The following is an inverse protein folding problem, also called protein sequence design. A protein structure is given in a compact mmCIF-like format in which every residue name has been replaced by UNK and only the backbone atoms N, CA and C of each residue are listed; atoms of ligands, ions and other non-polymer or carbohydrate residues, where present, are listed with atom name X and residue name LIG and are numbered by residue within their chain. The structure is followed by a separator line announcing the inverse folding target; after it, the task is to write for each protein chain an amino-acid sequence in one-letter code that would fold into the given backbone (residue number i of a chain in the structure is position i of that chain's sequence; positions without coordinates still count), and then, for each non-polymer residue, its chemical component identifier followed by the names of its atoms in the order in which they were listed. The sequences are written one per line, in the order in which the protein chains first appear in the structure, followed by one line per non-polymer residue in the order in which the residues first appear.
data_IF_082541910895
#
_entry.id   IF_082541910895
#
_cell.length_a   1.000
_cell.length_b   1.000
_cell.length_c   1.000
_cell.angle_alpha   90.00
_cell.angle_beta   90.00
_cell.angle_gamma   90.00
#
_symmetry.space_group_name_H-M   'P 1'
#
loop_
_entity.id
_entity.type
_entity.pdbx_description
1 polymer ?
#
# COMPACT_ATOMS: atom_id res chain seq x y z
N UNK A 1 23.95 38.83 -26.46
CA UNK A 1 24.84 38.24 -25.55
C UNK A 1 23.86 36.82 -25.71
N UNK A 2 23.87 36.09 -26.36
CA UNK A 2 22.76 35.10 -25.73
C UNK A 2 23.51 34.34 -24.46
N UNK A 3 22.52 34.39 -23.74
CA UNK A 3 22.39 33.66 -22.70
C UNK A 3 22.72 32.04 -23.11
N UNK A 4 24.13 31.30 -23.01
CA UNK A 4 24.21 29.81 -22.89
C UNK A 4 23.20 29.48 -21.97
N UNK A 5 22.05 28.56 -22.20
CA UNK A 5 21.81 28.19 -20.98
C UNK A 5 22.86 27.39 -20.37
N UNK A 6 22.32 28.18 -18.70
CA UNK A 6 23.35 27.42 -17.99
C UNK A 6 24.13 25.78 -18.26
N UNK A 7 25.29 25.56 -18.27
CA UNK A 7 25.51 24.20 -18.53
C UNK A 7 25.54 23.38 -17.27
N UNK A 8 24.09 23.19 -16.83
CA UNK A 8 23.72 22.66 -15.66
C UNK A 8 24.24 21.28 -15.62
N UNK A 9 25.07 20.32 -16.58
CA UNK A 9 25.57 19.49 -16.18
C UNK A 9 27.14 19.47 -16.14
N UNK A 10 27.60 20.90 -15.69
CA UNK A 10 28.63 20.54 -14.81
C UNK A 10 28.23 22.00 -13.63
N UNK A 11 27.20 22.23 -13.36
CA UNK A 11 26.22 22.52 -12.45
C UNK A 11 25.74 21.01 -11.45
N UNK A 12 26.08 20.41 -11.82
CA UNK A 12 25.05 19.72 -11.38
C UNK A 12 24.77 19.65 -9.75
N UNK A 13 23.33 19.86 -10.12
CA UNK A 13 22.86 20.07 -8.55
C UNK A 13 23.35 19.30 -8.11
N UNK A 14 24.06 19.67 -6.50
CA UNK A 14 24.64 19.23 -5.98
C UNK A 14 23.71 18.76 -4.72
N UNK A 15 23.30 17.22 -4.69
CA UNK A 15 22.00 16.56 -3.81
C UNK A 15 22.50 15.98 -3.38
N UNK A 16 22.69 16.78 -1.90
CA UNK A 16 23.43 16.33 -0.61
C UNK A 16 22.92 14.72 -0.34
N UNK A 17 24.16 14.00 -0.39
CA UNK A 17 23.58 12.67 0.31
C UNK A 17 24.48 12.49 1.84
N UNK A 18 23.62 11.50 2.28
CA UNK A 18 24.27 11.12 4.12
C UNK A 18 24.09 9.38 3.74
N UNK A 19 25.31 8.91 3.75
CA UNK A 19 25.74 7.67 3.88
C UNK A 19 26.02 7.26 5.24
N UNK A 20 25.92 6.09 5.35
CA UNK A 20 26.46 5.21 6.88
C UNK A 20 26.81 4.01 6.28
N UNK A 21 27.84 3.47 7.03
CA UNK A 21 28.09 2.12 6.66
C UNK A 21 28.43 1.25 8.09
N UNK A 22 27.94 -0.25 8.17
CA UNK A 22 27.63 -1.01 8.99
C UNK A 22 28.69 -1.95 8.90
N UNK A 23 29.40 -2.55 10.23
CA UNK A 23 30.16 -3.81 9.79
C UNK A 23 29.26 -4.83 9.69
N UNK A 24 29.29 -6.07 9.23
CA UNK A 24 29.17 -7.32 8.61
C UNK A 24 30.16 -8.38 9.56
N UNK A 25 29.75 -9.13 10.52
CA UNK A 25 31.17 -10.32 10.78
C UNK A 25 31.04 -11.62 10.15
N UNK A 26 31.73 -11.85 9.30
CA UNK A 26 31.88 -13.39 8.85
C UNK A 26 31.03 -14.54 8.90
N UNK A 27 30.49 -14.73 7.76
CA UNK A 27 28.70 -15.62 7.78
C UNK A 27 27.70 -14.86 8.45
N UNK A 28 27.68 -13.23 8.76
CA UNK A 28 26.33 -12.36 8.94
C UNK A 28 25.64 -12.81 8.02
N UNK A 29 24.20 -13.24 7.48
CA UNK A 29 23.12 -13.12 7.04
C UNK A 29 22.51 -12.37 7.33
N UNK A 30 22.03 -10.92 6.72
CA UNK A 30 20.70 -10.14 6.73
C UNK A 30 19.64 -10.24 5.71
N UNK A 31 18.37 -9.92 6.57
CA UNK A 31 17.60 -10.68 5.90
C UNK A 31 16.08 -9.59 6.20
N UNK A 32 15.32 -8.84 5.28
CA UNK A 32 14.20 -8.11 5.68
C UNK A 32 13.88 -7.31 4.69
N UNK A 33 13.85 -5.74 4.44
CA UNK A 33 13.77 -4.93 3.40
C UNK A 33 12.36 -4.96 2.62
N UNK A 34 11.64 -5.94 3.55
CA UNK A 34 9.89 -5.50 2.84
C UNK A 34 9.67 -7.19 2.16
N UNK A 35 8.81 -6.81 1.20
CA UNK A 35 8.16 -8.03 0.71
C UNK A 35 8.92 -7.78 -1.41
N UNK A 36 9.72 -8.79 -1.18
CA UNK A 36 9.95 -9.30 -2.92
C UNK A 36 10.30 -10.04 -3.39
N UNK A 37 10.52 -10.55 -4.74
CA UNK A 37 10.67 -11.44 -5.50
C UNK A 37 12.07 -11.84 -5.72
N UNK A 38 13.11 -10.93 -4.60
CA UNK A 38 14.56 -11.93 -5.07
C UNK A 38 14.69 -12.59 -3.59
N UNK A 39 16.11 -12.71 -3.39
CA UNK A 39 16.50 -13.87 -2.38
C UNK A 39 16.20 -13.54 -1.20
N UNK A 40 15.76 -14.45 -0.32
CA UNK A 40 15.30 -14.06 1.12
C UNK A 40 16.89 -13.34 1.51
N UNK A 41 17.91 -13.93 1.95
CA UNK A 41 18.61 -13.96 2.25
C UNK A 41 19.73 -12.65 1.28
N UNK A 42 19.55 -11.23 1.85
CA UNK A 42 20.13 -9.72 1.12
C UNK A 42 21.59 -9.61 0.35
N UNK A 43 22.21 -10.29 1.28
CA UNK A 43 23.75 -9.86 0.95
C UNK A 43 23.75 -10.11 -0.52
N UNK A 44 25.09 -9.55 -0.91
CA UNK A 44 25.14 -9.64 -2.49
C UNK A 44 23.82 -8.69 -2.99
N UNK A 45 23.02 -8.12 -2.69
CA UNK A 45 22.11 -7.23 -3.23
C UNK A 45 22.36 -5.85 -2.96
N UNK A 46 21.57 -4.77 -3.49
CA UNK A 46 21.31 -3.43 -3.89
C UNK A 46 19.87 -3.69 -3.63
N UNK A 47 19.30 -2.63 -2.73
CA UNK A 47 17.57 -2.76 -2.42
C UNK A 47 17.06 -1.47 -2.28
N UNK A 48 16.83 -1.00 -3.38
CA UNK A 48 15.80 0.46 -3.06
C UNK A 48 14.44 0.40 -2.30
N UNK A 49 14.72 1.19 -1.35
CA UNK A 49 13.55 0.97 -0.62
C UNK A 49 12.40 2.28 -1.28
N UNK A 50 11.28 2.08 -2.13
CA UNK A 50 10.61 3.11 -3.03
C UNK A 50 9.27 2.16 -3.64
N UNK A 51 8.23 2.57 -2.94
CA UNK A 51 7.36 1.78 -3.35
C UNK A 51 6.26 2.04 -4.14
N UNK A 52 6.77 1.23 -5.39
CA UNK A 52 5.96 1.17 -6.50
C UNK A 52 5.95 -0.32 -7.11
N UNK A 53 4.52 -0.26 -8.11
CA UNK A 53 3.75 -1.56 -8.81
C UNK A 53 4.90 -2.18 -9.71
N UNK A 54 5.72 -3.11 -9.39
CA UNK A 54 6.34 -3.90 -10.70
C UNK A 54 5.83 -4.96 -10.67
N UNK A 55 5.18 -5.59 -10.27
CA UNK A 55 4.31 -7.15 -10.55
C UNK A 55 5.43 -7.99 -9.93
N UNK A 56 5.48 -9.34 -10.28
CA UNK A 56 6.20 -10.45 -9.88
C UNK A 56 7.37 -10.39 -11.25
N UNK A 57 8.18 -9.79 -11.84
CA UNK A 57 9.18 -10.24 -12.85
C UNK A 57 10.23 -9.38 -12.37
N UNK A 58 10.15 -8.23 -11.42
CA UNK A 58 11.43 -7.74 -10.99
C UNK A 58 11.06 -6.84 -9.43
N UNK A 59 12.73 -6.38 -9.35
CA UNK A 59 12.94 -6.31 -7.93
C UNK A 59 12.14 -5.14 -7.27
N UNK A 60 11.50 -4.22 -7.76
CA UNK A 60 10.39 -3.62 -7.41
C UNK A 60 9.02 -3.90 -7.03
N UNK A 61 8.66 -3.18 -5.77
CA UNK A 61 7.97 -3.74 -5.08
C UNK A 61 7.24 -2.56 -4.19
N UNK A 62 5.85 -2.88 -3.55
CA UNK A 62 5.17 -1.73 -3.17
C UNK A 62 4.63 -1.88 -1.94
N UNK A 63 5.39 -2.88 -1.15
CA UNK A 63 5.50 -2.97 0.16
C UNK A 63 7.01 -3.52 0.59
N UNK A 64 7.55 -1.95 0.87
CA UNK A 64 8.83 -1.58 0.79
C UNK A 64 9.07 -1.29 2.52
N UNK A 65 9.95 -1.69 3.64
CA UNK A 65 10.49 -1.41 4.89
C UNK A 65 12.15 -1.01 5.14
N UNK A 66 12.13 0.00 5.34
CA UNK A 66 13.35 0.30 5.60
C UNK A 66 13.91 -0.39 6.68
N UNK A 67 13.97 -1.50 6.93
CA UNK A 67 14.43 -1.96 8.30
C UNK A 67 14.92 -3.29 7.22
N UNK A 68 16.01 -4.26 8.10
CA UNK A 68 16.67 -5.09 7.95
C UNK A 68 17.13 -5.57 9.33
N UNK A 69 17.11 -7.09 9.45
CA UNK A 69 17.21 -8.10 10.91
C UNK A 69 18.87 -9.02 10.27
N UNK A 70 19.54 -9.06 11.38
CA UNK A 70 20.91 -10.04 10.96
C UNK A 70 20.26 -10.82 11.61
N UNK A 71 21.31 -12.08 11.32
CA UNK A 71 21.68 -13.42 11.92
C UNK A 71 22.10 -13.32 13.44
N UNK A 72 22.69 -12.07 13.78
CA UNK A 72 23.41 -11.74 14.92
C UNK A 72 22.25 -11.07 16.26
N UNK A 73 21.43 -11.05 15.69
CA UNK A 73 20.06 -10.36 16.56
C UNK A 73 19.86 -9.01 17.02
N UNK A 74 20.27 -8.59 15.71
CA UNK A 74 20.18 -7.26 15.89
C UNK A 74 19.75 -7.18 14.34
N UNK A 75 18.82 -5.34 14.79
CA UNK A 75 18.37 -5.13 13.39
C UNK A 75 18.20 -3.11 13.11
N UNK A 76 18.68 -2.64 12.24
CA UNK A 76 18.39 -1.59 11.65
C UNK A 76 17.32 -0.86 10.53
N UNK A 77 16.82 -0.30 11.29
CA UNK A 77 15.68 0.56 10.85
C UNK A 77 16.14 2.25 10.67
N UNK A 78 16.09 2.44 8.89
CA UNK A 78 16.65 3.66 8.43
C UNK A 78 14.76 4.59 8.37
N UNK A 79 14.77 5.57 9.39
CA UNK A 79 13.62 6.09 9.77
C UNK A 79 13.76 7.39 8.57
N UNK A 80 13.33 7.27 7.41
CA UNK A 80 13.19 8.07 6.58
C UNK A 80 12.28 8.30 5.71
N UNK A 81 11.57 8.92 5.55
CA UNK A 81 10.03 8.90 4.22
C UNK A 81 10.34 9.15 3.12
N UNK A 82 11.60 9.03 2.36
CA UNK A 82 11.68 9.43 1.17
C UNK A 82 13.29 8.01 0.51
N UNK A 83 13.16 8.09 -1.03
CA UNK A 83 14.10 7.32 -1.14
C UNK A 83 15.24 6.61 -0.38
N UNK A 84 15.48 5.60 0.02
CA UNK A 84 16.65 4.81 1.12
C UNK A 84 17.03 3.92 -0.25
N UNK A 85 18.69 4.10 -0.33
CA UNK A 85 19.48 2.97 -1.00
C UNK A 85 20.23 2.32 0.44
N UNK A 86 19.67 0.80 -0.15
CA UNK A 86 20.80 -0.48 0.37
C UNK A 86 22.08 -0.89 0.01
N UNK A 87 22.91 -1.14 -0.08
CA UNK A 87 23.68 -2.20 -0.27
C UNK A 87 24.47 -2.88 0.95
N UNK A 88 23.86 -4.03 0.33
CA UNK A 88 23.79 -5.42 1.44
C UNK A 88 24.69 -6.02 1.28
N UNK A 89 26.30 -6.16 1.54
CA UNK A 89 27.23 -6.92 0.77
C UNK A 89 27.36 -6.61 -0.82
N UNK A 90 27.03 -5.96 -1.26
CA UNK A 90 27.08 -5.94 -2.59
C UNK A 90 28.52 -4.99 -3.13
N UNK A 91 28.58 -3.56 -2.09
CA UNK A 91 29.77 -3.31 -2.84
C UNK A 91 30.84 -3.73 -2.22
N UNK A 92 30.61 -3.78 -0.96
CA UNK A 92 31.70 -4.40 0.57
C UNK A 92 31.20 -5.54 0.89
N UNK A 93 31.76 -6.37 0.86
CA UNK A 93 31.27 -8.20 1.57
C UNK A 93 31.20 -7.99 3.17
N UNK A 94 32.13 -7.12 3.63
CA UNK A 94 31.78 -7.64 5.10
C UNK A 94 30.86 -5.98 5.68
N UNK A 95 30.18 -4.97 5.03
CA UNK A 95 29.40 -3.71 5.09
C UNK A 95 28.21 -3.99 4.72
N UNK A 96 27.28 -3.47 5.10
CA UNK A 96 25.44 -3.11 4.76
C UNK A 96 25.73 -1.59 4.71
N UNK A 97 26.05 -1.20 3.47
CA UNK A 97 25.65 0.83 3.45
C UNK A 97 24.30 1.22 3.20
N UNK A 98 23.99 1.91 3.47
CA UNK A 98 22.48 2.71 3.46
C UNK A 98 23.11 4.20 3.62
N UNK A 99 21.64 4.81 2.07
CA UNK A 99 22.22 5.93 1.78
C UNK A 99 20.55 7.23 1.58
N UNK A 100 20.82 8.29 2.35
CA UNK A 100 19.44 8.49 2.11
C UNK A 100 19.85 10.20 1.52
N UNK A 101 18.74 10.63 0.68
CA UNK A 101 19.04 12.02 0.11
C UNK A 101 18.51 13.49 1.02
N UNK A 102 19.50 13.99 1.22
CA UNK A 102 19.27 15.26 2.43
C UNK A 102 20.83 15.41 3.36
N UNK A 103 20.43 15.94 4.52
CA UNK A 103 21.73 16.36 5.18
C UNK A 103 21.86 16.10 6.35
N UNK A 104 20.88 15.05 6.31
CA UNK A 104 19.95 14.07 8.13
C UNK A 104 20.24 12.73 7.28
N UNK A 105 20.29 12.11 8.54
CA UNK A 105 20.67 10.52 8.24
C UNK A 105 20.07 10.30 9.90
N UNK A 106 18.41 9.95 9.79
CA UNK A 106 18.05 8.86 11.13
C UNK A 106 18.17 7.42 10.92
N UNK A 107 18.46 7.06 12.10
CA UNK A 107 18.64 5.33 12.42
C UNK A 107 18.29 4.86 13.56
N UNK A 108 17.57 3.74 13.73
CA UNK A 108 17.93 3.20 15.00
C UNK A 108 18.58 1.51 15.08
N UNK A 109 19.49 1.54 15.79
CA UNK A 109 20.20 -0.16 16.06
C UNK A 109 19.31 -1.10 17.34
N UNK A 110 18.61 -1.75 16.90
CA UNK A 110 17.91 -2.35 17.61
C UNK A 110 18.43 -4.36 18.14
N UNK A 111 18.23 -3.86 19.08
CA UNK A 111 18.36 -5.84 19.57
C UNK A 111 17.50 -6.58 20.12
N UNK A 112 18.00 -8.15 20.16
CA UNK A 112 16.71 -8.66 21.00
C UNK A 112 17.64 -9.80 21.40
N UNK A 113 16.76 -10.76 22.09
CA UNK A 113 17.73 -12.02 22.32
C UNK A 113 17.60 -13.12 21.19
N UNK A 114 16.83 -12.60 20.31
CA UNK A 114 16.65 -13.55 19.22
C UNK A 114 16.32 -12.57 17.95
N UNK A 115 15.67 -13.16 16.89
CA UNK A 115 15.24 -12.46 15.80
C UNK A 115 13.59 -11.90 16.08
N UNK A 116 13.29 -12.77 17.16
CA UNK A 116 11.64 -12.33 17.14
C UNK A 116 11.78 -11.12 18.40
N UNK A 117 12.91 -11.10 19.18
CA UNK A 117 12.58 -10.24 20.21
C UNK A 117 13.16 -8.48 19.56
N UNK A 118 13.87 -8.67 18.54
CA UNK A 118 14.53 -7.88 17.45
C UNK A 118 13.09 -7.05 16.97
N UNK A 119 12.05 -8.24 16.28
CA UNK A 119 10.92 -7.71 15.54
C UNK A 119 9.80 -7.07 16.44
N UNK A 120 10.09 -7.53 17.77
CA UNK A 120 9.50 -7.16 18.81
C UNK A 120 9.89 -5.63 19.24
N UNK A 121 10.98 -5.43 19.66
CA UNK A 121 11.68 -4.25 20.12
C UNK A 121 11.28 -3.22 18.94
N UNK A 122 11.14 -3.77 17.32
CA UNK A 122 11.14 -2.62 16.50
C UNK A 122 9.51 -2.58 16.17
N UNK A 123 8.48 -3.65 16.83
CA UNK A 123 7.35 -2.78 16.59
C UNK A 123 6.79 -2.20 17.85
N UNK A 124 7.78 -2.25 18.59
CA UNK A 124 7.82 -0.84 19.89
C UNK A 124 7.64 0.16 19.75
N UNK A 125 8.55 0.42 18.47
CA UNK A 125 9.05 1.58 17.89
C UNK A 125 8.18 1.86 17.07
N UNK A 126 7.79 1.39 16.03
CA UNK A 126 7.12 1.48 15.34
C UNK A 126 5.66 1.35 15.00
N UNK A 127 5.06 0.71 16.15
CA UNK A 127 3.12 0.22 16.17
C UNK A 127 3.32 -0.90 15.68
N UNK A 128 2.60 -1.98 17.28
CA UNK A 128 1.99 -3.41 16.54
C UNK A 128 1.46 -3.91 15.77
N UNK A 129 1.36 -4.33 14.85
CA UNK A 129 0.14 -4.77 14.29
C UNK A 129 -1.04 -5.63 15.18
N UNK A 130 -2.67 -4.67 14.37
CA UNK A 130 -3.61 -5.30 15.12
C UNK A 130 -3.39 -6.82 14.85
N UNK A 131 -4.09 -7.42 15.89
CA UNK A 131 -4.81 -9.16 15.93
C UNK A 131 -6.14 -9.09 15.35
N UNK A 132 -6.01 -10.28 13.97
CA UNK A 132 -6.88 -9.95 12.82
C UNK A 132 -7.91 -11.09 13.59
N UNK A 133 -9.19 -10.73 13.02
CA UNK A 133 -10.04 -12.10 13.83
C UNK A 133 -10.11 -13.48 13.22
N UNK A 134 -10.33 -14.54 14.15
CA UNK A 134 -10.31 -15.59 13.10
C UNK A 134 -10.45 -15.89 11.75
N UNK A 135 -12.12 -15.49 11.72
CA UNK A 135 -12.89 -15.60 9.97
C UNK A 135 -11.86 -14.88 8.74
N UNK A 136 -10.75 -14.16 9.20
CA UNK A 136 -9.97 -13.35 8.29
C UNK A 136 -8.61 -14.58 7.77
N UNK A 137 -8.31 -15.46 8.60
CA UNK A 137 -7.59 -16.70 8.27
C UNK A 137 -8.55 -17.72 7.17
N UNK A 138 -9.63 -17.63 6.91
CA UNK A 138 -10.79 -18.54 6.07
C UNK A 138 -9.99 -18.40 5.17
N UNK A 139 -11.00 -19.14 4.12
CA UNK A 139 -11.11 -18.83 1.87
C UNK A 139 -11.66 -17.22 2.11
N UNK A 140 -11.14 -16.40 1.27
CA UNK A 140 -11.91 -15.86 0.78
C UNK A 140 -12.16 -15.76 -0.82
N UNK A 141 -13.20 -15.68 -1.41
CA UNK A 141 -13.15 -15.62 -2.90
C UNK A 141 -13.73 -14.38 -3.43
N UNK A 142 -12.89 -14.04 -4.78
CA UNK A 142 -12.59 -12.64 -5.06
C UNK A 142 -13.89 -12.79 -6.51
N UNK A 143 -14.97 -11.52 -6.49
CA UNK A 143 -15.20 -11.06 -7.91
C UNK A 143 -14.15 -10.77 -9.48
N UNK A 144 -12.76 -10.72 -8.48
CA UNK A 144 -11.71 -9.74 -9.51
C UNK A 144 -12.19 -8.92 -10.23
N UNK A 145 -11.06 -8.32 -11.15
CA UNK A 145 -11.65 -7.00 -11.86
C UNK A 145 -12.03 -7.15 -13.00
N UNK A 146 -11.68 -8.39 -13.73
CA UNK A 146 -12.27 -9.14 -14.93
C UNK A 146 -13.41 -9.68 -15.15
N UNK A 147 -14.13 -9.75 -14.39
CA UNK A 147 -15.46 -10.75 -14.28
C UNK A 147 -16.54 -9.93 -13.96
N UNK A 148 -17.40 -9.89 -15.16
CA UNK A 148 -18.57 -8.61 -14.40
C UNK A 148 -20.17 -9.71 -13.94
N UNK A 149 -20.39 -8.92 -13.09
CA UNK A 149 -20.73 -9.33 -11.79
C UNK A 149 -22.25 -8.66 -11.51
N UNK A 150 -23.17 -9.27 -11.18
CA UNK A 150 -24.18 -8.97 -10.25
C UNK A 150 -24.49 -9.95 -9.25
N UNK A 151 -25.69 -9.79 -8.66
CA UNK A 151 -26.29 -10.65 -7.32
C UNK A 151 -26.49 -11.97 -7.68
N UNK A 152 -26.94 -12.24 -9.01
CA UNK A 152 -27.31 -13.72 -9.34
C UNK A 152 -25.56 -14.79 -9.37
N UNK A 153 -24.99 -13.92 -10.35
CA UNK A 153 -23.56 -13.62 -10.39
C UNK A 153 -23.26 -14.82 -9.78
N UNK A 154 -22.70 -13.82 -8.68
CA UNK A 154 -22.19 -13.65 -7.04
C UNK A 154 -22.94 -15.20 -6.38
N UNK A 155 -23.91 -15.16 -6.43
CA UNK A 155 -24.95 -16.10 -5.68
C UNK A 155 -24.14 -17.66 -6.21
N UNK A 156 -24.22 -17.30 -7.88
CA UNK A 156 -24.11 -18.68 -8.00
C UNK A 156 -21.90 -19.03 -7.80
N UNK A 157 -21.40 -17.82 -7.80
CA UNK A 157 -19.93 -18.66 -7.39
C UNK A 157 -19.72 -19.39 -5.74
N UNK A 158 -20.16 -18.62 -4.81
CA UNK A 158 -21.13 -18.87 -3.32
C UNK A 158 -21.56 -20.33 -3.71
N UNK A 159 -22.55 -20.26 -4.17
CA UNK A 159 -23.30 -21.58 -4.21
C UNK A 159 -22.38 -22.60 -5.02
N UNK A 160 -21.71 -22.73 -5.67
CA UNK A 160 -20.38 -23.60 -6.38
C UNK A 160 -19.10 -23.98 -5.31
N UNK A 161 -18.83 -22.83 -5.10
CA UNK A 161 -18.33 -23.27 -3.10
C UNK A 161 -18.64 -24.16 -2.13
N UNK A 162 -20.33 -23.90 -2.25
CA UNK A 162 -20.75 -24.65 -1.09
C UNK A 162 -21.25 -26.52 -1.75
N UNK A 163 -21.79 -26.51 -2.71
CA UNK A 163 -21.84 -27.97 -3.80
C UNK A 163 -20.84 -28.25 -3.68
N UNK A 164 -18.96 -27.98 -3.46
CA UNK A 164 -18.01 -28.97 -3.03
C UNK A 164 -17.79 -28.97 -2.55
N UNK A 165 -18.31 -28.90 -0.81
CA UNK A 165 -18.01 -28.57 0.26
C UNK A 165 -16.86 -28.05 0.77
N UNK A 166 -16.53 -26.75 0.07
CA UNK A 166 -15.38 -25.54 0.49
C UNK A 166 -15.89 -24.93 1.00
N UNK A 167 -15.32 -24.68 2.49
CA UNK A 167 -15.68 -23.69 3.47
C UNK A 167 -15.00 -22.16 2.89
N UNK A 168 -16.31 -21.47 2.39
CA UNK A 168 -15.68 -19.66 1.91
C UNK A 168 -16.04 -18.67 3.45
N UNK A 169 -15.23 -18.40 3.90
CA UNK A 169 -15.42 -17.34 4.61
C UNK A 169 -15.47 -15.64 4.61
N UNK A 170 -15.40 -15.31 3.39
CA UNK A 170 -15.42 -14.52 3.10
C UNK A 170 -15.80 -13.93 1.46
N UNK A 171 -16.45 -13.31 1.11
CA UNK A 171 -16.78 -12.79 -0.36
C UNK A 171 -16.44 -11.40 -0.49
N UNK A 172 -15.34 -11.36 -1.49
CA UNK A 172 -15.01 -10.26 -1.63
C UNK A 172 -15.57 -9.76 -3.48
N UNK A 173 -16.05 -8.35 -3.31
CA UNK A 173 -16.02 -7.44 -4.82
C UNK A 173 -15.06 -6.58 -5.10
N UNK A 174 -14.33 -6.76 -6.06
CA UNK A 174 -13.43 -5.92 -6.99
C UNK A 174 -13.93 -4.44 -7.34
N UNK A 175 -13.42 -3.84 -7.85
CA UNK A 175 -13.84 -2.65 -8.19
C UNK A 175 -15.17 -2.09 -8.75
N UNK A 176 -15.33 -3.16 -9.30
CA UNK A 176 -16.77 -3.16 -10.08
C UNK A 176 -18.40 -3.40 -9.50
N UNK A 177 -18.09 -3.31 -7.73
CA UNK A 177 -19.14 -2.84 -7.41
C UNK A 177 -19.43 -1.53 -7.29
N UNK A 178 -18.99 -0.57 -7.99
CA UNK A 178 -18.82 0.65 -8.31
C UNK A 178 -19.23 0.63 -9.59
N UNK A 179 -19.62 1.83 -10.10
CA UNK A 179 -20.14 2.32 -11.58
C UNK A 179 -18.48 2.77 -12.23
N UNK A 180 -18.29 1.94 -13.56
CA UNK A 180 -17.27 2.15 -14.36
C UNK A 180 -16.48 3.56 -14.65
N UNK A 181 -15.67 3.63 -14.57
CA UNK A 181 -15.12 5.62 -14.46
C UNK A 181 -15.47 6.14 -13.17
N UNK A 182 -16.33 5.83 -12.11
CA UNK A 182 -16.63 6.36 -11.55
C UNK A 182 -15.66 5.73 -9.49
N UNK A 183 -14.73 5.47 -10.23
CA UNK A 183 -13.97 4.60 -9.18
C UNK A 183 -13.96 5.51 -7.53
N UNK A 184 -14.05 4.79 -6.78
CA UNK A 184 -13.83 5.79 -5.37
C UNK A 184 -14.85 6.12 -4.99
N UNK A 185 -15.87 6.73 -5.52
CA UNK A 185 -16.96 7.60 -5.17
C UNK A 185 -17.82 6.72 -4.39
N UNK A 186 -17.18 5.43 -3.59
CA UNK A 186 -17.57 4.74 -2.63
C UNK A 186 -19.86 4.55 -2.81
N UNK A 187 -19.67 4.30 -3.96
CA UNK A 187 -21.52 4.30 -3.73
C UNK A 187 -21.80 2.83 -4.88
N UNK A 188 -22.38 1.81 -4.65
CA UNK A 188 -22.75 0.99 -5.05
C UNK A 188 -23.71 1.20 -6.36
N UNK A 189 -23.13 0.27 -7.94
CA UNK A 189 -24.03 0.27 -8.97
C UNK A 189 -25.50 -0.09 -8.92
N UNK A 190 -26.43 0.86 -8.90
CA UNK A 190 -27.62 0.41 -8.56
C UNK A 190 -28.44 0.01 -9.90
N UNK A 191 -27.63 -0.09 -11.12
CA UNK A 191 -28.08 -0.70 -12.39
C UNK A 191 -27.71 -2.27 -12.06
N UNK A 192 -26.59 -2.48 -11.04
CA UNK A 192 -26.19 -3.83 -10.84
C UNK A 192 -27.03 -4.73 -10.15
N UNK A 193 -26.62 -3.26 -9.23
CA UNK A 193 -26.90 -4.14 -7.66
C UNK A 193 -28.01 -3.02 -6.70
N UNK A 194 -29.78 -3.50 -7.21
CA UNK A 194 -30.72 -2.61 -6.72
C UNK A 194 -31.00 -2.43 -5.51
N UNK A 195 -30.67 -3.57 -4.61
CA UNK A 195 -31.02 -4.04 -3.16
C UNK A 195 -29.86 -4.02 -2.55
N UNK A 196 -28.82 -3.67 -2.77
CA UNK A 196 -27.74 -3.80 -1.32
C UNK A 196 -28.02 -4.04 -0.54
N UNK A 197 -28.71 -3.58 0.52
CA UNK A 197 -28.79 -4.11 1.91
C UNK A 197 -29.30 -5.15 1.82
N UNK A 198 -30.57 -5.76 1.41
CA UNK A 198 -30.78 -6.92 1.19
C UNK A 198 -30.08 -8.21 1.02
N UNK A 199 -29.10 -8.04 -0.59
CA UNK A 199 -28.02 -8.89 -0.61
C UNK A 199 -26.70 -9.00 0.11
N UNK A 200 -26.44 -7.79 0.96
CA UNK A 200 -25.50 -7.94 2.30
C UNK A 200 -26.24 -9.03 3.24
N UNK A 201 -27.46 -8.84 3.80
CA UNK A 201 -28.20 -9.51 4.86
C UNK A 201 -27.93 -11.20 3.98
N UNK A 202 -28.43 -11.30 2.98
CA UNK A 202 -28.71 -12.91 2.19
C UNK A 202 -27.15 -13.49 2.48
N UNK A 203 -26.04 -12.71 2.22
CA UNK A 203 -24.36 -13.18 2.54
C UNK A 203 -24.58 -13.50 3.75
N UNK A 204 -24.54 -12.64 4.66
CA UNK A 204 -24.47 -12.53 6.37
C UNK A 204 -25.49 -13.47 6.79
N UNK A 205 -26.45 -13.79 6.19
CA UNK A 205 -27.33 -15.43 6.74
C UNK A 205 -26.57 -16.50 6.22
N UNK A 206 -26.20 -16.12 5.09
CA UNK A 206 -25.20 -17.69 4.81
C UNK A 206 -24.04 -18.04 5.59
N UNK A 207 -23.46 -16.79 6.51
CA UNK A 207 -21.87 -16.73 7.52
C UNK A 207 -21.00 -15.85 6.70
N UNK A 208 -20.92 -15.15 6.00
CA UNK A 208 -20.40 -14.70 5.45
C UNK A 208 -19.67 -13.61 5.62
N UNK A 209 -18.14 -13.19 5.91
CA UNK A 209 -18.07 -11.82 5.59
C UNK A 209 -18.08 -11.02 4.15
N UNK A 210 -18.00 -9.69 4.36
CA UNK A 210 -18.25 -8.88 2.54
C UNK A 210 -17.02 -7.99 3.04
N UNK A 211 -15.95 -8.27 1.80
CA UNK A 211 -15.02 -7.48 1.67
C UNK A 211 -15.18 -6.63 0.37
N UNK A 212 -14.82 -5.26 0.69
CA UNK A 212 -15.48 -4.25 -0.70
C UNK A 212 -13.94 -3.62 -1.01
N UNK A 213 -13.58 -3.84 -2.79
CA UNK A 213 -12.42 -2.92 -3.25
C UNK A 213 -12.42 -1.83 -3.26
N UNK A 214 -11.34 -1.22 -2.17
CA UNK A 214 -10.73 0.48 -2.61
C UNK A 214 -9.84 1.04 -2.71
N UNK A 215 -9.15 2.24 -3.41
CA UNK A 215 -8.06 2.96 -3.26
C UNK A 215 -8.32 4.24 -2.82
N UNK A 216 -7.08 4.88 -2.73
CA UNK A 216 -7.17 6.62 -2.90
C UNK A 216 -7.57 7.30 -3.55
N UNK A 217 -7.43 7.05 -4.96
CA UNK A 217 -7.50 7.86 -5.63
C UNK A 217 -9.21 8.02 -6.69
N UNK A 218 -9.89 9.31 -6.58
CA UNK A 218 -11.18 9.29 -6.82
C UNK A 218 -11.26 9.97 -8.49
N UNK A 219 -12.62 9.13 -9.00
CA UNK A 219 -12.77 9.59 -10.42
C UNK A 219 -13.18 11.08 -10.41
N UNK A 220 -13.02 11.77 -11.13
CA UNK A 220 -12.97 13.42 -11.73
C UNK A 220 -14.59 13.17 -11.95
N UNK A 221 -15.51 12.84 -12.39
CA UNK A 221 -16.86 12.83 -12.68
C UNK A 221 -17.74 13.00 -11.56
N UNK A 222 -17.40 11.88 -10.43
CA UNK A 222 -18.13 11.84 -9.12
C UNK A 222 -18.16 13.07 -8.48
N UNK A 223 -19.49 12.90 -7.50
CA UNK A 223 -20.04 13.71 -6.33
C UNK A 223 -18.78 13.96 -5.38
N UNK A 224 -17.90 12.46 -5.21
CA UNK A 224 -17.11 12.70 -3.83
C UNK A 224 -16.17 13.29 -4.69
N UNK A 225 -15.29 13.42 -5.96
CA UNK A 225 -14.84 13.97 -5.94
C UNK A 225 -15.00 16.11 -6.20
N UNK A 226 -15.74 16.16 -6.15
CA UNK A 226 -16.21 17.73 -6.27
C UNK A 226 -16.24 17.95 -5.55
N UNK A 227 -16.64 17.29 -4.43
CA UNK A 227 -16.48 17.36 -2.48
C UNK A 227 -15.72 17.50 -2.37
N UNK A 228 -14.56 17.01 -2.42
CA UNK A 228 -12.74 17.08 -2.18
C UNK A 228 -11.97 17.95 -2.65
N UNK A 229 -12.62 18.28 -3.53
CA UNK A 229 -12.26 19.88 -4.31
C UNK A 229 -12.09 20.84 -3.75
N UNK A 230 -13.58 21.00 -3.48
CA UNK A 230 -14.34 22.04 -3.01
C UNK A 230 -13.89 22.34 -1.52
N UNK A 231 -13.52 21.55 -0.70
CA UNK A 231 -13.04 21.61 0.58
C UNK A 231 -11.54 21.01 1.06
N UNK A 232 -10.44 20.79 -0.37
CA UNK A 232 -9.24 21.11 -0.53
C UNK A 232 -8.85 19.82 0.41
N UNK A 233 -9.57 18.46 0.16
CA UNK A 233 -8.79 17.40 0.75
C UNK A 233 -8.28 16.26 -0.41
N UNK A 234 -8.12 17.05 -1.55
CA UNK A 234 -7.17 16.52 -2.66
C UNK A 234 -5.59 17.21 -2.64
N UNK A 235 -5.05 16.64 -3.10
CA UNK A 235 -3.48 16.94 -2.93
C UNK A 235 -3.52 17.80 -3.60
N UNK A 236 -2.21 19.18 -3.45
CA UNK A 236 -2.41 20.19 -4.43
C UNK A 236 -0.95 19.81 -5.34
N UNK A 237 -1.11 20.21 -6.40
CA UNK A 237 0.21 20.86 -7.15
C UNK A 237 1.10 21.46 -6.32
N UNK A 238 2.42 21.19 -6.39
CA UNK A 238 3.15 22.24 -5.61
C UNK A 238 3.50 23.85 -6.41
N UNK A 239 3.00 23.52 -7.52
CA UNK A 239 2.79 25.27 -8.24
C UNK A 239 1.20 25.50 -7.68
N UNK A 240 0.46 25.64 -6.96
CA UNK A 240 -0.51 25.88 -6.36
C UNK A 240 -2.05 25.66 -7.68
N UNK A 241 -1.36 25.53 -8.77
CA UNK A 241 -1.78 25.41 -10.24
C UNK A 241 -3.73 24.81 -10.18
N UNK A 242 -3.85 24.08 -8.57
CA UNK A 242 -4.77 22.50 -8.50
C UNK A 242 -4.04 21.57 -8.33
N UNK A 243 -4.94 20.58 -7.96
CA UNK A 243 -5.39 19.30 -7.34
C UNK A 243 -3.49 19.06 -8.60
N UNK A 244 -3.20 17.76 -7.74
CA UNK A 244 -2.25 16.66 -8.68
C UNK A 244 -3.12 15.74 -8.85
N UNK A 245 -2.92 15.55 -10.57
CA UNK A 245 -3.88 14.76 -11.37
C UNK A 245 -3.05 13.02 -11.20
N UNK A 246 -3.13 12.25 -11.00
CA UNK A 246 -3.03 10.57 -11.21
C UNK A 246 -3.79 10.18 -12.94
N UNK A 247 -2.92 9.82 -13.27
CA UNK A 247 -2.84 9.47 -14.58
C UNK A 247 -3.60 7.48 -14.79
N UNK A 248 -2.49 6.84 -14.11
CA UNK A 248 -1.70 5.83 -14.25
C UNK A 248 -3.28 4.71 -14.21
N UNK A 249 -3.72 4.58 -14.08
CA UNK A 249 -4.94 3.24 -13.74
C UNK A 249 -6.19 3.98 -14.71
N UNK A 250 -6.27 5.45 -14.39
CA UNK A 250 -7.64 6.76 -15.38
C UNK A 250 -7.22 8.11 -14.95
N UNK A 251 -6.99 8.37 -16.38
CA UNK A 251 -6.76 10.15 -16.56
C UNK A 251 -7.64 10.54 -15.74
N UNK A 252 -6.97 11.98 -14.93
CA UNK A 252 -7.56 12.84 -13.97
C UNK A 252 -8.23 12.32 -12.64
N UNK A 253 -7.83 11.40 -11.89
CA UNK A 253 -8.04 10.55 -10.76
C UNK A 253 -7.09 11.90 -9.35
N UNK A 254 -8.30 12.21 -8.67
CA UNK A 254 -7.21 12.97 -7.70
C UNK A 254 -7.15 11.97 -6.47
N UNK A 255 -5.80 12.52 -5.68
CA UNK A 255 -5.38 11.62 -4.55
C UNK A 255 -5.80 12.66 -3.63
N UNK A 256 -6.49 11.81 -2.51
CA UNK A 256 -6.70 12.30 -0.89
C UNK A 256 -5.61 12.57 -0.17
N UNK A 257 -5.66 13.90 0.51
CA UNK A 257 -4.14 14.51 1.61
C UNK A 257 -4.60 13.91 2.48
N UNK A 258 -4.08 12.75 3.08
CA UNK A 258 -4.21 12.05 4.54
C UNK A 258 -3.18 12.93 5.35
N UNK A 259 -2.52 13.98 4.93
CA UNK A 259 -1.87 14.95 5.50
C UNK A 259 -3.13 16.15 6.40
N UNK A 260 -4.22 15.85 5.68
CA UNK A 260 -4.89 16.46 6.37
C UNK A 260 -6.18 15.94 7.09
N UNK A 261 -6.25 16.50 8.16
CA UNK A 261 -6.96 15.89 9.10
C UNK A 261 -8.70 15.40 8.48
N UNK A 262 -9.12 16.98 8.20
CA UNK A 262 -10.45 17.07 8.14
C UNK A 262 -10.78 15.96 6.68
N UNK A 263 -9.46 15.86 5.51
CA UNK A 263 -9.53 15.06 5.01
C UNK A 263 -9.69 13.24 4.85
N UNK A 264 -8.94 13.13 6.06
CA UNK A 264 -9.33 11.57 6.79
C UNK A 264 -10.56 11.60 6.97
N UNK A 265 -11.06 12.59 8.18
CA UNK A 265 -12.34 12.38 8.59
C UNK A 265 -13.43 12.44 7.56
N UNK A 266 -13.22 12.90 6.48
CA UNK A 266 -13.90 13.07 5.17
C UNK A 266 -14.14 11.54 4.72
N UNK A 267 -13.06 11.11 4.20
CA UNK A 267 -12.37 9.78 3.95
C UNK A 267 -13.22 8.52 4.53
N UNK A 268 -12.99 8.56 6.43
CA UNK A 268 -13.31 7.88 6.93
C UNK A 268 -14.90 8.08 7.38
N UNK A 269 -15.98 8.77 7.10
CA UNK A 269 -16.90 8.61 6.96
C UNK A 269 -17.43 8.06 6.07
N UNK A 270 -16.95 8.61 4.75
CA UNK A 270 -17.76 7.28 3.51
C UNK A 270 -17.45 5.92 3.36
N UNK A 271 -16.32 5.37 4.50
CA UNK A 271 -15.85 4.23 5.06
C UNK A 271 -17.28 3.67 5.55
N UNK A 272 -17.49 4.09 6.65
CA UNK A 272 -18.24 3.93 7.89
C UNK A 272 -19.54 3.87 7.39
N UNK A 273 -20.36 4.72 6.06
CA UNK A 273 -21.54 4.42 5.39
C UNK A 273 -21.17 2.79 5.09
N UNK A 274 -20.45 2.30 4.04
CA UNK A 274 -20.32 1.15 4.08
C UNK A 274 -20.16 -0.23 4.78
N UNK A 275 -19.79 0.35 6.33
CA UNK A 275 -19.74 -0.31 7.07
C UNK A 275 -20.66 -0.59 7.78
N UNK A 276 -21.54 0.80 7.89
CA UNK A 276 -23.12 0.38 8.33
C UNK A 276 -24.14 0.09 7.67
N UNK A 277 -23.64 -0.03 6.45
CA UNK A 277 -24.42 -1.00 5.41
C UNK A 277 -24.62 -2.18 5.43
N UNK A 278 -23.55 -2.85 6.00
CA UNK A 278 -23.39 -4.31 6.42
C UNK A 278 -21.74 -4.74 5.88
N UNK A 279 -20.92 -4.14 4.71
CA UNK A 279 -19.51 -4.41 4.32
C UNK A 279 -18.70 -4.65 5.68
N UNK A 280 -18.11 -5.93 5.92
CA UNK A 280 -17.00 -6.29 7.47
C UNK A 280 -15.83 -5.37 6.96
N UNK A 281 -14.90 -5.52 5.85
CA UNK A 281 -13.85 -5.00 5.70
C UNK A 281 -13.61 -4.54 4.09
N UNK A 282 -12.30 -3.54 3.97
CA UNK A 282 -12.17 -3.97 2.81
C UNK A 282 -10.28 -4.15 2.22
N UNK A 283 -10.45 -4.22 0.99
CA UNK A 283 -8.99 -4.46 0.62
C UNK A 283 -9.12 -3.37 0.08
N UNK A 284 -7.87 -2.82 0.60
CA UNK A 284 -6.88 -1.44 0.12
C UNK A 284 -6.05 -1.81 -1.47
N UNK A 285 -6.23 -1.64 -2.21
CA UNK A 285 -5.33 -1.57 -3.69
C UNK A 285 -4.90 0.21 -3.57
N UNK A 286 -3.65 -0.08 -4.81
CA UNK A 286 -2.74 0.83 -4.99
C UNK A 286 -2.88 1.76 -4.17
N UNK A 287 -1.91 3.10 -4.26
CA UNK A 287 -1.89 4.38 -2.88
C UNK A 287 -0.27 4.71 -3.26
N UNK A 288 0.81 4.32 -4.36
CA UNK A 288 1.79 4.10 -4.09
C UNK A 288 2.61 5.68 -4.91
N UNK A 289 1.48 6.25 -5.23
CA UNK A 289 1.86 7.73 -6.38
C UNK A 289 0.68 8.85 -6.33
#
# INVERSE_FOLDING_TARGET
LTKFPEPNYMAAQYQPYMVTELSLAPGECVYGLGERFTAFVKNGQVVDIWNEDGGTASQISYKNIPFYVTSKHYGVFVDHSDYVSFEVASEKVENVGFSVKGEEIRYHIIYGDDIKGVIENYTDLTGKPALPPAWSFGLWLSTSFTTNYDEETTNSFIQGMADRDIPLSVFHFDCFWMKEFHWCDFEWDSRIFPDVPGMLKRYKDKGLKICVWINPYIAQGTNFFKEGLKNGYLVQRADGRGIKQIDNWQPGMGLVDFTNPDAVKWYQNKLKTLLDMGVDCFKTDFGER
#
